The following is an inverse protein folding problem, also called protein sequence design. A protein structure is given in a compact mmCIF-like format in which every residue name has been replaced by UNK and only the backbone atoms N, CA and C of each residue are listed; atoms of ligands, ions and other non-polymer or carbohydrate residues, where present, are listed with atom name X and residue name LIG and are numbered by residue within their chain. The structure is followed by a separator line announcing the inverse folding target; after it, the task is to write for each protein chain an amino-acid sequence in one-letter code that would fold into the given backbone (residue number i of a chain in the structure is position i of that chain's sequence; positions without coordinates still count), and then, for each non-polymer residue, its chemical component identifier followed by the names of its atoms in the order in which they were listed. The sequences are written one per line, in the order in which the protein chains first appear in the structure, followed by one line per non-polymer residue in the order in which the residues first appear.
data_IF_038689431979
#
_entry.id   IF_038689431979
#
_cell.length_a   1.000
_cell.length_b   1.000
_cell.length_c   1.000
_cell.angle_alpha   90.00
_cell.angle_beta   90.00
_cell.angle_gamma   90.00
#
_symmetry.space_group_name_H-M   'P 1'
#
loop_
_entity.id
_entity.type
_entity.pdbx_description
1 polymer ?
#
# COMPACT_ATOMS: atom_id res chain seq x y z
N UNK A 1 -6.37 -15.58 3.89
CA UNK A 1 -5.45 -16.84 3.62
C UNK A 1 -6.87 -17.86 3.85
N UNK A 2 -7.78 -17.79 4.83
CA UNK A 2 -9.12 -18.07 5.12
C UNK A 2 -10.25 -18.02 3.38
N UNK A 3 -10.36 -17.35 3.21
CA UNK A 3 -10.79 -17.32 1.58
C UNK A 3 -10.74 -18.16 0.78
N UNK A 4 -8.97 -18.81 0.70
CA UNK A 4 -8.64 -19.87 -0.12
C UNK A 4 -9.57 -20.86 -0.16
N UNK A 5 -9.62 -21.36 1.30
CA UNK A 5 -10.35 -22.78 1.50
C UNK A 5 -11.75 -22.50 1.30
N UNK A 6 -12.68 -21.58 1.18
CA UNK A 6 -14.36 -21.33 1.02
C UNK A 6 -14.22 -21.92 -0.25
N UNK A 7 -15.12 -23.14 -1.07
CA UNK A 7 -15.58 -23.60 -2.09
C UNK A 7 -17.14 -23.66 -2.16
N UNK A 8 -18.09 -23.45 -3.36
CA UNK A 8 -19.43 -23.32 -3.04
C UNK A 8 -20.33 -22.62 -3.34
N UNK A 9 -21.62 -22.18 -4.15
CA UNK A 9 -22.24 -21.24 -3.77
C UNK A 9 -23.30 -20.60 -2.60
N UNK A 10 -23.40 -21.27 -1.71
CA UNK A 10 -23.71 -20.70 -0.51
C UNK A 10 -22.48 -19.54 0.32
N UNK A 11 -21.41 -19.81 -0.50
CA UNK A 11 -20.13 -18.85 -0.08
C UNK A 11 -19.80 -17.10 -0.50
N UNK A 12 -21.13 -17.04 -1.30
CA UNK A 12 -20.96 -15.69 -2.24
C UNK A 12 -21.46 -14.83 -0.79
N UNK A 13 -22.08 -14.85 0.05
CA UNK A 13 -22.45 -14.32 1.11
C UNK A 13 -21.44 -14.35 2.11
N UNK A 14 -20.54 -15.56 2.48
CA UNK A 14 -19.77 -15.55 3.74
C UNK A 14 -18.76 -15.15 3.49
N UNK A 15 -18.09 -15.42 2.00
CA UNK A 15 -17.26 -14.03 1.53
C UNK A 15 -17.09 -12.63 2.34
N UNK A 16 -18.24 -11.96 1.56
CA UNK A 16 -18.41 -10.56 1.83
C UNK A 16 -18.41 -10.72 3.60
N UNK A 17 -19.08 -11.24 4.03
CA UNK A 17 -18.80 -10.97 5.66
C UNK A 17 -17.66 -11.17 5.96
N UNK A 18 -16.99 -12.07 5.75
CA UNK A 18 -15.70 -12.61 6.45
C UNK A 18 -15.09 -11.39 6.09
N UNK A 19 -14.35 -10.84 4.60
CA UNK A 19 -13.61 -9.86 4.19
C UNK A 19 -14.52 -8.80 5.57
N UNK A 20 -15.43 -8.40 5.20
CA UNK A 20 -16.17 -7.14 6.05
C UNK A 20 -15.30 -7.53 7.67
N UNK A 21 -15.71 -8.45 8.24
CA UNK A 21 -15.18 -8.96 9.58
C UNK A 21 -13.69 -9.32 9.88
N UNK A 22 -12.80 -9.42 8.92
CA UNK A 22 -11.47 -8.90 8.67
C UNK A 22 -11.04 -7.57 9.00
N UNK A 23 -11.87 -6.72 8.14
CA UNK A 23 -11.35 -5.18 7.87
C UNK A 23 -12.42 -4.67 9.29
N UNK A 24 -13.26 -5.32 9.68
CA UNK A 24 -13.47 -4.35 10.85
C UNK A 24 -12.31 -4.23 12.41
N UNK A 25 -11.77 -6.19 11.97
CA UNK A 25 -10.94 -6.42 13.40
C UNK A 25 -9.66 -5.68 13.15
N UNK A 26 -9.52 -5.27 11.67
CA UNK A 26 -7.69 -4.54 11.36
C UNK A 26 -8.01 -3.08 12.12
N UNK A 27 -9.22 -2.75 11.90
CA UNK A 27 -9.81 -1.44 12.02
C UNK A 27 -9.62 -1.04 13.87
N UNK A 28 -10.19 -2.11 14.38
CA UNK A 28 -10.44 -2.09 15.93
C UNK A 28 -8.81 -2.32 16.61
N UNK A 29 -8.18 -3.21 16.07
CA UNK A 29 -6.95 -3.40 16.24
C UNK A 29 -6.05 -1.58 16.24
N UNK A 30 -6.01 -1.16 14.98
CA UNK A 30 -5.74 0.07 15.05
C UNK A 30 -6.31 1.62 16.07
N UNK A 31 -7.60 0.63 16.69
CA UNK A 31 -8.43 1.65 17.69
C UNK A 31 -6.98 1.03 18.92
N UNK A 32 -6.99 0.22 19.27
CA UNK A 32 -6.13 -0.64 20.19
C UNK A 32 -4.57 0.27 20.43
N UNK A 33 -3.92 0.54 19.11
CA UNK A 33 -2.65 1.39 18.81
C UNK A 33 -2.98 2.73 19.46
N UNK A 34 -3.92 3.45 18.70
CA UNK A 34 -4.58 4.24 18.91
C UNK A 34 -4.18 5.08 20.78
N UNK A 35 -5.10 4.29 21.55
CA UNK A 35 -5.32 4.40 22.67
C UNK A 35 -4.28 4.17 23.46
N UNK A 36 -3.20 3.47 23.13
CA UNK A 36 -2.21 3.09 23.96
C UNK A 36 -0.74 3.76 23.20
N UNK A 37 -1.01 4.79 22.03
CA UNK A 37 0.21 5.60 21.84
C UNK A 37 0.56 6.73 22.85
N UNK A 38 1.53 7.04 23.01
CA UNK A 38 2.45 8.02 23.96
C UNK A 38 2.78 9.06 23.27
N UNK A 39 1.52 10.46 22.99
CA UNK A 39 1.79 11.64 22.52
C UNK A 39 2.68 12.51 22.94
N UNK A 40 3.25 11.89 24.27
CA UNK A 40 5.03 12.92 25.05
C UNK A 40 6.03 12.29 23.96
N UNK A 41 6.17 11.17 23.61
CA UNK A 41 7.47 10.33 23.03
C UNK A 41 7.30 10.70 21.45
N UNK A 42 8.26 11.25 21.45
CA UNK A 42 8.42 11.78 19.77
C UNK A 42 8.97 10.64 18.62
N UNK A 43 9.60 9.65 19.47
CA UNK A 43 10.32 8.45 18.72
C UNK A 43 9.15 7.44 17.77
N UNK A 44 9.66 6.66 17.05
CA UNK A 44 8.85 5.97 17.00
C UNK A 44 8.59 4.74 17.95
N UNK A 45 7.27 4.27 18.44
CA UNK A 45 6.87 3.79 19.22
C UNK A 45 6.09 1.87 18.42
N UNK A 46 6.08 1.14 19.14
CA UNK A 46 5.41 -0.18 19.07
C UNK A 46 6.77 -0.89 17.94
N UNK A 47 7.81 -0.43 18.29
CA UNK A 47 9.17 -0.71 17.26
C UNK A 47 9.38 -2.38 17.34
N UNK A 48 9.12 -3.24 16.35
CA UNK A 48 9.99 -4.50 16.39
C UNK A 48 10.54 -4.38 14.74
N UNK A 49 11.97 -5.32 15.02
CA UNK A 49 12.96 -5.25 14.36
C UNK A 49 13.52 -6.69 14.62
N UNK A 50 13.05 -7.35 13.24
CA UNK A 50 14.11 -8.81 12.89
C UNK A 50 15.22 -8.71 11.97
N UNK A 51 15.76 -9.37 12.07
CA UNK A 51 17.07 -9.14 10.65
C UNK A 51 17.03 -10.69 9.63
N UNK A 52 16.69 -9.69 8.25
CA UNK A 52 16.20 -10.73 7.60
C UNK A 52 17.26 -11.26 6.91
N UNK A 53 17.86 -10.25 5.88
CA UNK A 53 19.03 -10.24 4.70
C UNK A 53 20.02 -9.47 5.23
N UNK A 54 20.90 -9.54 6.59
CA UNK A 54 22.05 -9.14 7.23
C UNK A 54 22.90 -9.18 6.48
N UNK A 55 23.31 -9.40 5.17
CA UNK A 55 24.32 -9.55 4.26
C UNK A 55 24.52 -7.88 3.32
N UNK A 56 23.19 -7.79 3.52
CA UNK A 56 22.68 -6.56 2.69
C UNK A 56 22.49 -5.60 3.53
N UNK A 57 22.14 -5.57 4.63
CA UNK A 57 21.86 -4.89 6.10
C UNK A 57 20.09 -4.14 5.85
N UNK A 58 19.55 -5.13 5.52
CA UNK A 58 17.76 -5.15 5.00
C UNK A 58 17.32 -5.56 6.17
N UNK A 59 16.73 -5.33 6.83
CA UNK A 59 15.85 -5.59 8.07
C UNK A 59 14.67 -5.61 8.10
N UNK A 60 13.55 -6.32 8.53
CA UNK A 60 12.05 -6.28 8.55
C UNK A 60 11.77 -5.42 10.01
N UNK A 61 11.89 -4.05 9.70
CA UNK A 61 11.88 -3.31 10.64
C UNK A 61 10.29 -2.53 10.42
N UNK A 62 9.79 -1.96 11.77
CA UNK A 62 8.38 -1.14 11.78
C UNK A 62 8.43 -0.60 12.81
N UNK A 63 7.59 0.41 12.68
CA UNK A 63 7.47 1.00 14.02
C UNK A 63 6.32 1.78 13.83
N UNK A 64 5.51 3.15 14.32
CA UNK A 64 4.47 4.03 14.54
C UNK A 64 5.14 5.21 14.97
N UNK A 65 5.19 6.49 14.05
CA UNK A 65 4.65 7.44 14.73
C UNK A 65 3.62 8.27 14.66
N UNK A 66 3.66 9.76 15.04
CA UNK A 66 2.05 9.98 14.86
C UNK A 66 1.44 10.71 13.61
N UNK A 67 2.06 10.38 12.74
CA UNK A 67 1.67 10.83 11.47
C UNK A 67 1.23 9.64 10.64
N UNK A 68 1.73 8.59 10.95
CA UNK A 68 2.18 6.98 10.80
C UNK A 68 0.76 6.57 11.30
N UNK A 69 0.58 6.60 12.84
CA UNK A 69 -0.73 6.46 12.82
C UNK A 69 -2.02 6.66 12.71
N UNK A 70 -1.75 8.02 12.51
CA UNK A 70 -3.22 8.52 11.52
C UNK A 70 -3.59 8.22 9.92
N UNK A 71 -2.41 7.90 9.55
CA UNK A 71 -2.50 7.21 8.05
C UNK A 71 -2.93 5.26 8.72
N UNK A 72 -2.87 4.73 9.24
CA UNK A 72 -3.08 3.44 9.30
C UNK A 72 -4.99 3.57 9.54
N UNK A 73 -4.84 4.27 10.86
CA UNK A 73 -6.35 4.42 10.98
C UNK A 73 -6.96 4.64 9.92
N UNK A 74 -6.71 5.80 9.03
CA UNK A 74 -7.46 6.38 7.94
C UNK A 74 -7.71 4.66 7.14
N UNK A 75 -6.45 4.75 6.98
CA UNK A 75 -6.94 3.20 6.18
C UNK A 75 -7.81 1.98 6.22
N UNK A 76 -7.44 1.47 7.96
CA UNK A 76 -8.57 0.38 8.24
C UNK A 76 -9.59 0.97 8.24
N UNK A 77 -9.82 2.23 8.76
CA UNK A 77 -11.20 2.93 8.88
C UNK A 77 -12.12 2.88 7.47
N UNK A 78 -11.49 3.01 6.05
CA UNK A 78 -11.68 3.23 5.16
C UNK A 78 -11.71 1.90 4.46
N UNK A 79 -11.03 0.89 4.87
CA UNK A 79 -11.30 -0.23 3.95
C UNK A 79 -12.71 -0.99 4.03
N UNK A 80 -13.11 -1.34 5.90
CA UNK A 80 -14.56 -1.96 6.07
C UNK A 80 -15.59 -0.68 4.85
N UNK A 81 -15.34 0.20 5.06
CA UNK A 81 -16.45 0.88 4.12
C UNK A 81 -16.85 0.82 2.49
N UNK A 82 -15.02 0.99 2.05
CA UNK A 82 -15.62 0.45 1.00
C UNK A 82 -15.97 -1.39 0.60
N UNK A 83 -15.64 -2.02 1.53
CA UNK A 83 -16.08 -3.44 1.37
C UNK A 83 -17.61 -3.60 1.30
N UNK A 84 -18.01 -2.70 2.70
CA UNK A 84 -19.34 -2.74 2.74
C UNK A 84 -19.89 -2.08 1.47
N UNK A 85 -19.49 -1.17 0.86
CA UNK A 85 -19.88 -0.26 -0.89
C UNK A 85 -19.77 -1.61 -1.45
N UNK A 86 -18.90 -2.59 -1.45
CA UNK A 86 -19.10 -3.47 -2.95
C UNK A 86 -20.13 -4.74 -2.63
N UNK A 87 -20.76 -4.61 -1.24
CA UNK A 87 -21.78 -5.68 -1.32
C UNK A 87 -22.56 -6.01 -2.64
N UNK A 88 -23.47 -5.07 -3.23
CA UNK A 88 -24.40 -5.17 -4.21
C UNK A 88 -23.89 -4.57 -5.66
N UNK A 89 -22.46 -4.41 -6.06
CA UNK A 89 -21.73 -3.87 -6.83
C UNK A 89 -22.18 -4.96 -8.05
N UNK A 90 -22.40 -4.21 -8.95
CA UNK A 90 -23.07 -5.28 -10.32
C UNK A 90 -21.77 -5.76 -10.81
N UNK A 91 -21.05 -4.92 -10.98
CA UNK A 91 -19.57 -5.44 -11.78
C UNK A 91 -18.98 -6.87 -10.80
N UNK A 92 -19.49 -6.92 -9.75
CA UNK A 92 -18.58 -7.98 -9.51
C UNK A 92 -19.96 -9.39 -9.17
N UNK A 93 -21.29 -9.19 -9.23
CA UNK A 93 -21.95 -9.40 -9.82
C UNK A 93 -22.05 -10.39 -11.37
N UNK A 94 -21.92 -9.69 -11.75
CA UNK A 94 -21.86 -9.79 -13.70
C UNK A 94 -20.62 -10.75 -13.99
N UNK A 95 -19.07 -10.44 -13.39
CA UNK A 95 -17.99 -10.30 -13.71
C UNK A 95 -18.01 -11.91 -12.96
N UNK A 96 -18.60 -12.24 -12.09
CA UNK A 96 -18.07 -13.42 -10.74
C UNK A 96 -16.41 -12.85 -10.11
N UNK A 97 -16.18 -14.23 -9.77
CA UNK A 97 -14.78 -14.47 -9.28
C UNK A 97 -14.68 -13.22 -8.40
N UNK A 98 -15.73 -13.68 -7.67
CA UNK A 98 -15.99 -12.40 -6.16
C UNK A 98 -15.03 -12.88 -5.32
N UNK A 99 -14.60 -13.47 -4.66
CA UNK A 99 -13.37 -14.65 -3.45
C UNK A 99 -12.06 -13.92 -4.35
N UNK A 100 -11.87 -13.68 -5.40
CA UNK A 100 -10.49 -12.99 -6.05
C UNK A 100 -10.84 -11.77 -5.80
N UNK A 101 -11.59 -11.34 -6.34
CA UNK A 101 -12.26 -9.54 -5.40
C UNK A 101 -11.83 -9.06 -4.00
N UNK A 102 -12.27 -9.91 -3.20
CA UNK A 102 -11.98 -9.80 -2.05
C UNK A 102 -10.73 -10.03 -1.04
N UNK A 103 -10.00 -11.08 -2.22
CA UNK A 103 -8.89 -11.80 -1.21
C UNK A 103 -8.06 -10.46 -2.28
N UNK A 104 -8.04 -9.86 -3.09
CA UNK A 104 -7.57 -8.20 -3.26
C UNK A 104 -7.80 -7.24 -2.57
N UNK A 105 -8.77 -6.73 -2.54
CA UNK A 105 -8.83 -6.10 -1.00
C UNK A 105 -8.56 -6.24 0.03
N UNK A 106 -8.56 -7.41 0.83
CA UNK A 106 -7.46 -7.53 2.10
C UNK A 106 -5.68 -7.40 1.66
N UNK A 107 -6.00 -7.70 0.46
CA UNK A 107 -4.53 -7.84 0.03
C UNK A 107 -3.56 -6.34 -0.18
N UNK A 108 -5.15 -5.69 -0.38
CA UNK A 108 -4.84 -4.44 -0.78
C UNK A 108 -4.37 -3.44 0.76
N UNK A 109 -5.22 -3.59 1.96
CA UNK A 109 -5.20 -3.17 2.73
C UNK A 109 -3.98 -3.94 3.37
N UNK A 110 -3.52 -5.07 4.06
CA UNK A 110 -2.29 -5.14 4.51
C UNK A 110 -0.65 -4.72 3.65
N UNK A 111 -1.10 -4.55 2.31
CA UNK A 111 0.06 -3.93 1.73
C UNK A 111 0.24 -2.35 2.21
N UNK A 112 -0.88 -1.26 2.08
CA UNK A 112 -0.99 -0.32 2.54
C UNK A 112 -0.88 0.01 3.77
N UNK A 113 -1.53 -0.82 5.10
CA UNK A 113 -1.01 -0.70 6.05
C UNK A 113 1.00 -0.98 6.22
N UNK A 114 1.31 -1.86 5.90
CA UNK A 114 2.31 -2.49 5.52
C UNK A 114 3.58 -0.70 5.26
N UNK A 115 3.20 -0.09 4.23
CA UNK A 115 3.88 1.27 3.15
C UNK A 115 4.05 2.24 4.61
N UNK A 116 3.13 2.03 5.52
CA UNK A 116 2.64 3.08 6.65
C UNK A 116 3.61 3.01 7.95
N UNK A 117 3.88 1.31 7.96
CA UNK A 117 4.35 1.35 9.37
C UNK A 117 6.17 1.16 9.10
N UNK A 118 6.40 0.55 8.16
CA UNK A 118 7.99 0.12 7.58
C UNK A 118 8.90 1.33 7.80
N UNK A 119 9.96 1.02 8.20
CA UNK A 119 10.74 1.61 9.04
C UNK A 119 12.45 1.23 7.98
N UNK A 120 12.18 0.27 7.22
CA UNK A 120 13.28 -0.27 5.93
C UNK A 120 12.79 -0.03 4.36
N UNK A 121 13.67 0.67 3.90
CA UNK A 121 13.59 1.39 2.55
C UNK A 121 13.16 0.45 1.79
N UNK A 122 13.39 -0.48 1.51
CA UNK A 122 13.81 -2.08 0.73
C UNK A 122 12.00 -2.57 1.28
N UNK A 123 11.88 -2.81 2.46
CA UNK A 123 10.44 -3.34 2.49
C UNK A 123 9.67 -2.31 2.38
N UNK A 124 9.73 -1.42 2.91
CA UNK A 124 9.14 0.06 1.98
C UNK A 124 8.42 0.06 0.65
N UNK A 125 9.67 -0.09 -0.34
CA UNK A 125 9.43 -0.16 -1.50
C UNK A 125 8.64 -1.55 -1.82
N UNK A 126 8.81 -2.93 -1.01
CA UNK A 126 8.07 -3.59 -1.38
C UNK A 126 7.00 -3.71 -1.56
N UNK A 127 6.60 -3.36 -0.22
CA UNK A 127 4.83 -2.71 0.09
C UNK A 127 4.54 -2.10 -0.56
N UNK A 128 5.29 -0.68 -1.39
CA UNK A 128 4.42 0.04 -2.10
C UNK A 128 4.23 -0.47 -3.87
N UNK A 129 5.33 -1.49 -4.13
CA UNK A 129 4.99 -1.85 -5.49
C UNK A 129 3.64 -3.02 -5.14
N UNK A 130 3.56 -4.10 -4.02
CA UNK A 130 2.39 -5.15 -3.28
C UNK A 130 1.22 -4.38 -4.21
N UNK A 131 1.11 -2.97 -3.33
CA UNK A 131 -0.24 -2.05 -3.74
C UNK A 131 -0.35 -1.92 -4.51
N UNK A 132 0.80 -2.03 -5.92
CA UNK A 132 0.14 -1.74 -7.31
C UNK A 132 -0.89 -3.24 -7.98
N UNK A 133 -0.03 -4.33 -7.99
CA UNK A 133 -0.81 -5.68 -8.11
C UNK A 133 -2.14 -5.98 -7.74
N UNK A 134 -3.14 -5.47 -6.33
CA UNK A 134 -4.20 -5.58 -6.23
C UNK A 134 -5.13 -4.72 -6.83
N UNK A 135 -4.80 -3.57 -7.14
CA UNK A 135 -5.00 -2.69 -7.87
C UNK A 135 -5.27 -2.38 -9.47
N UNK A 136 -4.19 -3.13 -9.74
CA UNK A 136 -4.31 -3.32 -11.28
C UNK A 136 -5.27 -4.71 -11.85
N UNK A 137 -5.32 -5.59 -11.01
CA UNK A 137 -6.20 -6.54 -11.02
C UNK A 137 -7.82 -6.18 -10.50
N UNK A 138 -8.05 -5.21 -9.42
CA UNK A 138 -9.69 -4.64 -9.32
C UNK A 138 -9.89 -4.49 -10.64
N UNK A 139 -8.85 -3.20 -11.18
CA UNK A 139 -9.42 -2.16 -12.42
C UNK A 139 -9.58 -3.17 -13.45
N UNK A 140 -8.79 -4.16 -13.73
CA UNK A 140 -8.34 -4.62 -14.98
C UNK A 140 -9.59 -5.81 -14.92
N UNK A 141 -9.90 -6.13 -13.79
CA UNK A 141 -10.65 -7.29 -14.22
C UNK A 141 -12.39 -6.66 -13.47
N UNK A 142 -12.82 -5.98 -12.54
CA UNK A 142 -14.09 -5.56 -12.32
C UNK A 142 -14.11 -4.34 -12.84
N UNK A 143 -13.07 -3.39 -13.49
CA UNK A 143 -13.56 -1.82 -14.11
C UNK A 143 -14.81 -2.28 -15.41
N UNK A 144 -14.69 -0.38 -15.64
CA UNK A 144 -15.85 -0.49 -16.83
C UNK A 144 -15.11 -1.22 -18.17
N UNK A 145 -15.80 -0.23 -19.28
CA UNK A 145 -15.45 -1.01 -20.41
C UNK A 145 -13.95 -0.77 -20.95
N UNK A 146 -13.32 0.18 -20.63
CA UNK A 146 -11.98 0.37 -21.02
C UNK A 146 -10.73 0.00 -19.86
N UNK A 147 -11.46 -0.63 -18.82
CA UNK A 147 -10.71 -1.68 -18.20
C UNK A 147 -9.31 -1.96 -17.95
N UNK A 148 -9.28 -2.81 -19.19
CA UNK A 148 -7.58 -3.21 -19.27
C UNK A 148 -6.10 -2.06 -19.91
N UNK A 149 -6.71 -1.38 -20.79
CA UNK A 149 -5.95 0.16 -20.99
C UNK A 149 -5.98 1.31 -19.70
N UNK A 150 -7.10 1.12 -19.02
CA UNK A 150 -6.97 1.91 -17.59
C UNK A 150 -6.17 1.02 -16.85
N UNK A 151 -5.74 -0.57 -16.43
CA UNK A 151 -5.28 -0.80 -15.47
C UNK A 151 -4.00 -1.16 -16.12
N UNK A 152 -3.68 -1.21 -17.51
CA UNK A 152 -2.41 -1.55 -17.83
C UNK A 152 -1.09 0.32 -17.94
N UNK A 153 -2.66 1.29 -18.15
CA UNK A 153 -2.09 3.10 -18.27
C UNK A 153 -1.55 2.84 -16.40
N UNK A 154 -2.05 2.76 -15.31
CA UNK A 154 -2.14 2.68 -14.36
C UNK A 154 -0.66 1.96 -13.69
N UNK A 155 -0.58 0.67 -14.24
CA UNK A 155 0.39 -0.15 -13.50
C UNK A 155 1.83 0.42 -14.16
N UNK A 156 2.19 0.90 -15.46
CA UNK A 156 2.90 0.92 -16.09
C UNK A 156 3.38 2.62 -15.91
N UNK A 157 2.66 3.38 -15.44
CA UNK A 157 2.70 4.91 -14.98
C UNK A 157 3.39 4.84 -14.08
N UNK A 158 2.68 4.07 -12.42
CA UNK A 158 3.72 4.26 -11.42
C UNK A 158 4.44 3.47 -11.37
N UNK A 159 4.74 2.22 -11.87
CA UNK A 159 5.97 1.35 -12.31
C UNK A 159 7.31 2.12 -12.76
N UNK A 160 6.83 3.08 -13.65
CA UNK A 160 7.89 3.69 -14.04
C UNK A 160 8.72 4.70 -13.20
N UNK A 161 7.55 5.37 -12.19
CA UNK A 161 7.90 5.95 -11.32
C UNK A 161 9.05 5.81 -10.32
N UNK A 162 8.58 4.61 -9.94
CA UNK A 162 9.13 4.07 -8.73
C UNK A 162 10.24 3.01 -9.15
N UNK A 163 10.91 2.71 -10.42
CA UNK A 163 11.84 2.15 -10.70
C UNK A 163 13.12 3.30 -10.22
N UNK A 164 13.06 4.81 -10.78
CA UNK A 164 13.70 5.35 -9.96
C UNK A 164 14.10 5.86 -8.64
N UNK A 165 13.17 5.33 -7.83
CA UNK A 165 12.75 5.47 -6.49
C UNK A 165 13.95 4.44 -5.80
N UNK A 166 13.65 2.91 -6.66
CA UNK A 166 14.72 2.04 -6.49
C UNK A 166 16.12 2.30 -6.58
N UNK A 167 16.04 2.98 -7.67
CA UNK A 167 17.64 3.25 -7.82
C UNK A 167 18.30 3.89 -6.42
N UNK A 168 17.41 5.12 -6.40
CA UNK A 168 17.82 5.83 -5.13
C UNK A 168 18.07 5.12 -4.02
N UNK A 169 17.30 4.09 -3.97
CA UNK A 169 17.27 2.77 -2.16
C UNK A 169 18.08 2.50 -2.57
N UNK A 170 18.81 1.95 -3.28
CA UNK A 170 19.48 0.78 -3.57
C UNK A 170 20.97 1.75 -3.37
N UNK A 171 21.23 2.93 -3.99
CA UNK A 171 22.29 4.19 -4.22
C UNK A 171 22.59 4.08 -2.48
N UNK A 172 21.43 4.66 -1.92
CA UNK A 172 21.33 4.99 0.09
C UNK A 172 22.38 3.86 0.62
N UNK A 173 21.24 2.53 -0.12
CA UNK A 173 22.18 1.55 0.82
C UNK A 173 23.94 1.19 0.65
N UNK A 174 23.62 1.20 -0.70
CA UNK A 174 26.03 1.19 -1.11
C UNK A 174 26.37 1.92 -0.35
N UNK A 175 25.74 3.25 -0.03
CA UNK A 175 26.70 4.41 0.36
C UNK A 175 27.27 4.40 1.74
N UNK A 176 25.58 3.71 2.63
CA UNK A 176 25.53 3.10 3.92
C UNK A 176 25.73 2.23 4.16
N UNK A 177 25.31 0.96 3.87
CA UNK A 177 25.57 -0.49 3.97
C UNK A 177 23.77 -0.51 5.15
N UNK A 178 23.51 0.38 4.92
CA UNK A 178 22.05 0.37 6.18
C UNK A 178 20.89 0.78 5.09
N UNK A 179 19.76 0.24 5.30
CA UNK A 179 18.11 0.35 4.52
C UNK A 179 17.38 1.34 6.02
N UNK A 180 18.13 1.14 6.85
CA UNK A 180 17.19 1.67 8.39
C UNK A 180 16.89 3.45 7.97
N UNK A 181 15.69 3.38 8.10
CA UNK A 181 15.85 4.26 7.96
C UNK A 181 15.75 5.97 9.42
N UNK A 182 15.84 5.33 10.55
CA UNK A 182 16.41 6.09 11.71
C UNK A 182 17.85 6.07 11.88
N UNK A 183 18.66 5.25 11.03
CA UNK A 183 19.87 5.07 11.09
C UNK A 183 20.28 6.37 9.94
N UNK A 184 19.74 6.10 8.90
CA UNK A 184 19.83 6.98 7.94
C UNK A 184 19.61 8.75 8.00
N UNK A 185 18.80 8.85 9.11
CA UNK A 185 18.40 10.54 9.47
C UNK A 185 19.25 10.60 9.82
N UNK A 186 20.79 9.55 11.06
CA UNK A 186 21.64 10.40 11.59
C UNK A 186 22.66 10.74 10.60
N UNK A 187 22.75 9.99 9.33
CA UNK A 187 24.06 9.92 8.24
C UNK A 187 23.63 10.99 7.40
N UNK A 188 22.97 11.78 7.31
CA UNK A 188 22.16 13.13 6.42
C UNK A 188 23.94 13.34 5.36
N UNK A 189 24.89 13.81 6.46
CA UNK A 189 26.31 14.20 5.91
C UNK A 189 26.73 13.61 4.77
N UNK A 190 26.66 12.07 4.38
CA UNK A 190 27.02 11.52 3.67
C UNK A 190 26.20 11.92 1.74
N UNK A 191 25.33 12.01 1.83
CA UNK A 191 24.30 12.35 0.87
C UNK A 191 24.79 13.76 -0.07
N UNK A 192 25.36 14.89 0.74
CA UNK A 192 25.53 16.18 0.36
C UNK A 192 25.98 16.11 -1.12
N UNK A 193 26.56 15.53 -1.45
CA UNK A 193 26.89 15.81 -3.55
C UNK A 193 25.42 14.83 -4.27
N UNK A 194 24.99 13.76 -3.43
CA UNK A 194 24.24 13.48 -4.29
C UNK A 194 22.49 13.82 -3.70
N UNK A 195 22.46 14.73 -2.72
CA UNK A 195 21.39 14.74 -2.31
C UNK A 195 19.82 15.36 -3.70
N UNK A 196 20.22 16.28 -4.53
CA UNK A 196 19.23 16.66 -5.92
C UNK A 196 19.43 15.72 -6.50
N UNK A 197 19.77 14.90 -6.84
CA UNK A 197 19.51 13.08 -7.77
C UNK A 197 18.54 12.46 -7.16
N UNK A 198 18.35 12.17 -5.72
CA UNK A 198 17.83 11.29 -4.58
C UNK A 198 16.46 12.44 -4.23
N UNK A 199 16.53 13.33 -3.91
CA UNK A 199 14.96 14.21 -4.40
C UNK A 199 14.55 14.29 -5.42
N UNK A 200 15.16 13.96 -6.86
CA UNK A 200 14.48 13.98 -8.16
C UNK A 200 14.11 12.68 -8.20
N UNK A 201 14.96 11.48 -7.42
CA UNK A 201 14.11 9.91 -8.00
C UNK A 201 13.02 9.75 -7.16
N UNK A 202 13.19 10.21 -5.65
CA UNK A 202 12.29 10.06 -4.67
C UNK A 202 10.87 10.91 -5.19
N UNK A 203 10.98 12.70 -5.43
CA UNK A 203 10.21 13.21 -5.79
C UNK A 203 9.22 13.07 -6.96
N UNK A 204 10.06 12.76 -8.28
CA UNK A 204 9.29 12.02 -9.34
C UNK A 204 8.03 11.11 -9.41
N UNK A 205 8.67 9.72 -8.29
CA UNK A 205 8.11 8.44 -8.04
C UNK A 205 6.54 9.41 -7.25
N UNK A 206 7.31 10.00 -6.28
CA UNK A 206 5.92 10.13 -5.73
C UNK A 206 4.85 11.42 -6.22
N UNK A 207 5.40 12.14 -7.10
CA UNK A 207 4.69 13.25 -7.79
C UNK A 207 3.95 12.87 -8.81
N UNK A 208 4.22 11.27 -9.29
CA UNK A 208 3.38 10.41 -10.07
C UNK A 208 1.94 9.57 -9.07
N UNK A 209 2.64 8.65 -8.35
CA UNK A 209 1.53 8.52 -7.34
C UNK A 209 0.75 9.59 -6.55
N UNK A 210 0.89 10.47 -6.25
CA UNK A 210 0.12 11.99 -5.80
C UNK A 210 -1.02 13.13 -6.65
N UNK A 211 -0.58 11.59 -7.75
CA UNK A 211 -0.83 12.54 -9.63
C UNK A 211 -0.68 13.89 -9.64
N UNK A 212 0.55 14.62 -9.33
CA UNK A 212 0.90 15.96 -9.38
C UNK A 212 0.80 16.15 -10.97
N UNK A 213 0.52 17.47 -11.90
CA UNK A 213 0.54 18.14 -12.64
C UNK A 213 1.85 18.28 -13.33
N UNK A 214 1.96 17.90 -14.47
CA UNK A 214 1.46 17.03 -15.57
C UNK A 214 1.39 15.34 -15.40
N UNK A 215 2.07 14.72 -14.19
CA UNK A 215 1.85 13.64 -14.24
C UNK A 215 0.91 12.60 -13.89
N UNK A 216 -0.15 13.39 -13.55
CA UNK A 216 -1.56 12.59 -13.15
C UNK A 216 -2.30 12.23 -14.31
N UNK A 217 -2.21 11.73 -15.74
CA UNK A 217 -2.74 11.44 -16.97
C UNK A 217 -3.41 9.80 -16.25
N UNK A 218 -2.85 9.40 -15.36
CA UNK A 218 -3.26 7.61 -15.24
C UNK A 218 -4.82 8.16 -14.57
N UNK A 219 -4.68 9.06 -13.57
CA UNK A 219 -5.74 8.57 -12.49
C UNK A 219 -6.93 8.75 -12.97
N UNK A 220 -7.56 9.96 -14.35
CA UNK A 220 -8.88 10.17 -14.75
C UNK A 220 -9.15 8.75 -14.81
N UNK A 221 -8.21 7.80 -16.17
CA UNK A 221 -8.90 7.10 -16.46
C UNK A 221 -8.83 5.61 -15.72
N UNK A 222 -8.18 5.52 -14.05
CA UNK A 222 -8.15 4.33 -13.35
C UNK A 222 -9.31 4.65 -12.26
N UNK A 223 -9.60 5.76 -12.18
CA UNK A 223 -11.22 6.02 -11.28
C UNK A 223 -12.02 6.19 -12.20
N UNK A 224 -11.90 6.24 -13.18
CA UNK A 224 -13.47 6.23 -13.83
C UNK A 224 -13.90 5.01 -14.43
N UNK A 225 -12.82 3.82 -14.56
CA UNK A 225 -12.90 2.86 -14.48
C UNK A 225 -12.81 1.71 -13.61
N UNK A 226 -12.36 2.26 -12.46
CA UNK A 226 -12.02 1.52 -11.19
C UNK A 226 -13.82 1.27 -10.58
N UNK A 227 -14.05 -0.20 -10.16
CA UNK A 227 -15.09 -0.42 -9.24
C UNK A 227 -15.26 0.66 -8.23
N UNK A 228 -16.50 0.84 -7.59
CA UNK A 228 -16.29 2.05 -6.53
C UNK A 228 -15.97 1.44 -5.79
N UNK A 229 -15.42 0.63 -4.81
CA UNK A 229 -14.67 0.69 -3.83
C UNK A 229 -13.35 0.72 -4.31
N UNK A 230 -12.95 0.08 -5.71
CA UNK A 230 -11.34 0.21 -5.91
C UNK A 230 -11.25 1.73 -6.07
N UNK A 231 -12.24 2.78 -6.36
CA UNK A 231 -11.90 4.16 -6.74
C UNK A 231 -12.12 4.50 -5.39
N UNK A 232 -12.28 4.19 -4.43
CA UNK A 232 -12.48 5.08 -2.85
C UNK A 232 -11.41 5.04 -2.34
N UNK A 233 -10.75 3.52 -2.49
CA UNK A 233 -9.22 3.45 -2.10
C UNK A 233 -7.92 3.77 -2.97
N UNK A 234 -8.24 4.25 -4.53
CA UNK A 234 -7.05 4.54 -5.07
C UNK A 234 -6.79 5.76 -4.84
#
# INVERSE_FOLDING_TARGET
TILVFMNGNTQKRANKWTTFGFTIATFIASLLLWFTFDQSDPGYQFVQRNDWLTQYGISYYVGVDGLSLLLVLLTTFIMPLAVLASFNSHAIEERGREKLYYMFMLLLEWAMIGVFITLDLVIFYIFWEVTLVPMYFLIGIWGGEKRVYAAVKFFLYTMAGSVLMLLGILFIGMQTGTFSLPELMKQRSLFAGAQTWLFLAFGLAFAIKVPMWPLHSWLPDAHTEAPTAGSVIL
#
